data_IF_327024128202
#
_entry.id   IF_327024128202
#
_cell.length_a   1.000
_cell.length_b   1.000
_cell.length_c   1.000
_cell.angle_alpha   90.00
_cell.angle_beta   90.00
_cell.angle_gamma   90.00
#
_symmetry.space_group_name_H-M   'P 1'
#
loop_
_entity.id
_entity.type
_entity.pdbx_description
1 polymer ?
#
# COMPACT_ATOMS: atom_id res chain seq x y z
N UNK A 1 -29.21 -13.81 -21.60
CA UNK A 1 -29.07 -12.57 -21.14
C UNK A 1 -28.17 -11.77 -20.56
N UNK A 2 -27.57 -11.04 -22.02
CA UNK A 2 -26.17 -10.30 -20.95
C UNK A 2 -26.90 -8.79 -20.96
N UNK A 3 -26.59 -8.50 -19.76
CA UNK A 3 -26.86 -7.16 -19.21
C UNK A 3 -25.80 -6.12 -19.53
N UNK A 4 -26.57 -5.26 -20.10
CA UNK A 4 -25.45 -4.13 -20.77
C UNK A 4 -24.33 -3.60 -20.06
N UNK A 5 -24.48 -3.19 -18.55
CA UNK A 5 -23.83 -2.23 -18.05
C UNK A 5 -23.17 -3.38 -16.59
N UNK A 6 -21.96 -4.37 -17.15
CA UNK A 6 -21.53 -4.93 -15.76
C UNK A 6 -20.52 -4.39 -15.23
N UNK A 7 -19.88 -4.13 -13.96
CA UNK A 7 -18.94 -3.59 -13.79
C UNK A 7 -19.42 -2.54 -12.83
N UNK A 8 -20.75 -1.60 -13.46
CA UNK A 8 -20.97 -0.46 -12.67
C UNK A 8 -21.51 -0.74 -11.40
N UNK A 9 -21.56 -0.32 -10.26
CA UNK A 9 -22.35 -0.08 -8.97
C UNK A 9 -23.75 -0.09 -9.35
N UNK A 10 -24.70 -0.68 -8.87
CA UNK A 10 -26.04 -0.23 -9.27
C UNK A 10 -26.48 -0.58 -7.40
N UNK A 11 -26.44 -1.63 -6.72
CA UNK A 11 -27.23 -2.05 -5.51
C UNK A 11 -26.30 -2.11 -4.49
N UNK A 12 -26.09 -1.88 -2.93
CA UNK A 12 -25.58 -2.35 -1.69
C UNK A 12 -26.69 -3.33 -1.03
N UNK A 13 -26.48 -4.67 -0.54
CA UNK A 13 -27.18 -5.54 0.10
C UNK A 13 -26.34 -5.22 1.78
N UNK A 14 -27.38 -5.04 2.88
CA UNK A 14 -26.27 -4.68 4.32
C UNK A 14 -27.24 -6.48 4.66
N UNK A 15 -26.40 -6.85 5.18
CA UNK A 15 -27.07 -8.40 5.85
C UNK A 15 -26.38 -8.41 7.23
N UNK A 16 -27.23 -8.28 8.18
CA UNK A 16 -26.95 -8.89 9.50
C UNK A 16 -27.15 -10.12 9.94
N UNK A 17 -25.61 -10.52 11.03
CA UNK A 17 -25.79 -11.66 11.57
C UNK A 17 -25.53 -12.51 10.33
N UNK A 18 -24.11 -12.56 9.58
CA UNK A 18 -24.42 -12.79 8.04
C UNK A 18 -23.68 -14.15 8.29
N UNK A 19 -22.95 -14.52 9.56
CA UNK A 19 -23.03 -16.12 9.80
C UNK A 19 -24.00 -17.36 9.46
N UNK A 20 -25.12 -16.50 9.86
CA UNK A 20 -26.36 -17.26 9.88
C UNK A 20 -26.32 -17.79 8.26
N UNK A 21 -26.15 -17.35 7.09
CA UNK A 21 -26.07 -17.23 5.76
C UNK A 21 -24.48 -17.79 5.15
N UNK A 22 -23.50 -17.54 6.09
CA UNK A 22 -22.38 -17.81 5.52
C UNK A 22 -21.57 -18.77 6.13
N UNK A 23 -22.37 -19.75 6.88
CA UNK A 23 -21.59 -20.85 7.98
C UNK A 23 -20.22 -21.83 7.88
N UNK A 24 -19.27 -21.51 8.28
CA UNK A 24 -18.47 -22.45 8.13
C UNK A 24 -18.24 -23.75 8.26
N UNK A 25 -19.39 -23.42 9.11
CA UNK A 25 -19.71 -25.39 9.48
C UNK A 25 -20.24 -26.28 8.18
N UNK A 26 -20.93 -25.60 7.28
CA UNK A 26 -21.66 -25.86 6.32
C UNK A 26 -20.37 -26.49 5.43
N UNK A 27 -19.66 -25.74 4.91
CA UNK A 27 -18.49 -26.03 4.49
C UNK A 27 -17.78 -27.13 4.88
N UNK A 28 -17.00 -27.01 6.30
CA UNK A 28 -16.32 -28.22 6.56
C UNK A 28 -17.02 -29.50 7.13
N UNK A 29 -18.73 -29.67 7.14
CA UNK A 29 -19.51 -31.05 6.64
C UNK A 29 -19.25 -31.19 5.49
N UNK A 30 -19.50 -30.40 4.34
CA UNK A 30 -20.25 -30.77 2.93
C UNK A 30 -18.99 -31.06 2.13
N UNK A 31 -17.79 -30.28 2.21
CA UNK A 31 -16.65 -30.42 1.33
C UNK A 31 -16.68 -29.59 0.14
N UNK A 32 -17.89 -29.09 0.05
CA UNK A 32 -18.42 -28.67 -1.08
C UNK A 32 -18.81 -27.30 -0.76
N UNK A 33 -17.82 -26.28 -1.92
CA UNK A 33 -18.14 -24.80 -1.81
C UNK A 33 -19.88 -24.94 -1.78
N UNK A 34 -20.59 -23.43 -1.24
CA UNK A 34 -21.87 -23.68 -1.05
C UNK A 34 -22.22 -22.41 -1.46
N UNK A 35 -23.65 -22.89 -2.71
CA UNK A 35 -23.97 -22.03 -3.61
C UNK A 35 -23.92 -20.48 -2.56
N UNK A 36 -23.80 -19.69 -1.64
CA UNK A 36 -24.03 -18.91 -0.45
C UNK A 36 -22.61 -18.06 -1.10
N UNK A 37 -21.47 -18.81 -0.93
CA UNK A 37 -19.80 -18.75 -1.13
C UNK A 37 -19.65 -17.78 -2.81
N UNK A 38 -20.15 -18.93 -3.56
CA UNK A 38 -20.34 -18.68 -5.52
C UNK A 38 -20.98 -17.54 -5.33
N UNK A 39 -22.04 -17.26 -4.87
CA UNK A 39 -22.91 -15.86 -5.05
C UNK A 39 -21.98 -14.37 -4.77
N UNK A 40 -21.69 -15.18 -3.52
CA UNK A 40 -20.65 -14.30 -2.94
C UNK A 40 -19.93 -13.35 -3.76
N UNK A 41 -18.76 -14.52 -4.30
CA UNK A 41 -17.47 -14.29 -5.43
C UNK A 41 -18.38 -13.32 -6.98
N UNK A 42 -19.35 -13.66 -7.01
CA UNK A 42 -19.89 -13.62 -8.94
C UNK A 42 -20.65 -12.37 -8.68
N UNK A 43 -21.15 -12.21 -7.96
CA UNK A 43 -22.67 -10.78 -7.50
C UNK A 43 -21.85 -9.66 -7.93
N UNK A 44 -20.67 -9.58 -7.80
CA UNK A 44 -19.46 -8.23 -7.97
C UNK A 44 -19.78 -8.36 -9.73
N UNK A 45 -19.76 -8.81 -10.54
CA UNK A 45 -19.61 -8.79 -11.73
C UNK A 45 -21.09 -8.37 -12.26
N UNK A 46 -22.33 -8.29 -11.57
CA UNK A 46 -23.70 -7.53 -11.99
C UNK A 46 -23.53 -6.33 -11.31
N UNK A 47 -22.63 -5.71 -10.34
CA UNK A 47 -22.58 -4.27 -10.22
C UNK A 47 -23.12 -4.34 -8.54
N UNK A 48 -23.38 -5.66 -7.53
CA UNK A 48 -23.72 -5.67 -6.51
C UNK A 48 -22.57 -5.55 -5.44
N UNK A 49 -22.95 -4.84 -4.21
CA UNK A 49 -22.42 -5.15 -3.39
C UNK A 49 -23.01 -5.48 -2.35
N UNK A 50 -22.40 -6.28 -1.46
CA UNK A 50 -23.04 -6.63 -0.22
C UNK A 50 -21.91 -6.44 1.50
N UNK A 51 -22.35 -6.12 1.94
CA UNK A 51 -21.73 -5.23 3.19
C UNK A 51 -22.47 -6.69 4.31
N UNK A 52 -21.46 -7.05 4.81
CA UNK A 52 -21.53 -8.72 5.67
C UNK A 52 -21.34 -7.48 7.66
N UNK A 53 -22.31 -7.53 8.22
CA UNK A 53 -22.21 -7.02 9.22
C UNK A 53 -22.38 -8.52 10.53
N UNK A 54 -21.29 -8.62 11.60
CA UNK A 54 -21.34 -9.71 12.62
C UNK A 54 -20.44 -9.62 13.62
N UNK A 55 -20.65 -9.92 14.53
CA UNK A 55 -19.90 -10.24 16.14
C UNK A 55 -19.37 -11.27 16.20
N UNK A 56 -19.43 -12.49 15.59
CA UNK A 56 -18.28 -13.75 15.27
C UNK A 56 -17.65 -14.04 13.75
N UNK A 57 -16.45 -13.22 13.52
CA UNK A 57 -16.07 -13.48 12.20
C UNK A 57 -15.88 -14.87 12.19
N UNK A 58 -14.69 -15.70 13.16
CA UNK A 58 -14.56 -16.84 12.99
C UNK A 58 -15.77 -17.96 12.59
N UNK A 59 -17.03 -17.92 12.74
CA UNK A 59 -18.40 -18.62 12.34
C UNK A 59 -18.48 -18.42 10.75
N UNK A 60 -17.31 -16.94 10.16
CA UNK A 60 -17.95 -17.00 8.44
C UNK A 60 -16.99 -17.78 7.97
N UNK A 61 -17.51 -18.16 6.73
CA UNK A 61 -16.56 -19.46 5.88
C UNK A 61 -15.43 -18.67 5.61
N UNK A 62 -13.82 -18.70 5.47
CA UNK A 62 -12.76 -18.50 5.13
C UNK A 62 -13.43 -17.49 2.99
N UNK A 63 -13.50 -18.58 2.24
CA UNK A 63 -13.86 -17.36 1.07
C UNK A 63 -14.66 -16.73 1.00
N UNK A 64 -16.21 -16.09 2.03
CA UNK A 64 -16.49 -15.05 1.97
C UNK A 64 -15.78 -13.80 2.65
N UNK A 65 -14.55 -14.41 3.92
CA UNK A 65 -13.98 -13.40 4.34
C UNK A 65 -12.84 -13.01 3.41
N UNK A 66 -12.33 -14.09 3.13
CA UNK A 66 -11.13 -13.77 1.66
C UNK A 66 -11.76 -13.04 0.14
N UNK A 67 -13.01 -12.62 0.10
CA UNK A 67 -13.40 -12.17 -1.41
C UNK A 67 -13.87 -10.34 -0.78
N UNK A 68 -13.68 -10.53 0.25
CA UNK A 68 -14.34 -8.84 1.28
C UNK A 68 -13.30 -7.88 0.46
N UNK A 69 -13.11 -6.92 -0.27
CA UNK A 69 -12.49 -5.64 -0.51
C UNK A 69 -11.96 -5.23 0.65
N UNK A 70 -13.32 -4.65 1.46
CA UNK A 70 -12.96 -3.77 2.98
C UNK A 70 -13.33 -4.55 3.71
N UNK A 71 -12.71 -4.34 4.95
CA UNK A 71 -12.95 -4.80 6.39
C UNK A 71 -12.87 -3.86 6.94
N UNK A 72 -13.44 -4.26 8.12
CA UNK A 72 -13.80 -3.61 9.12
C UNK A 72 -13.48 -3.94 10.52
N UNK A 73 -12.52 -3.60 11.44
CA UNK A 73 -12.77 -4.53 12.82
C UNK A 73 -12.76 -3.93 13.74
N UNK A 74 -13.56 -3.86 14.64
CA UNK A 74 -14.35 -3.54 15.95
C UNK A 74 -13.53 -4.19 17.30
N UNK A 75 -13.49 -3.78 18.53
CA UNK A 75 -13.60 -4.42 19.74
C UNK A 75 -13.59 -6.00 19.25
N UNK A 76 -12.69 -7.24 19.77
CA UNK A 76 -12.68 -8.49 19.70
C UNK A 76 -12.27 -8.93 20.59
N UNK A 77 -12.63 -10.22 21.47
CA UNK A 77 -12.17 -10.58 22.28
C UNK A 77 -12.43 -11.98 22.24
N UNK A 78 -12.69 -13.17 21.60
CA UNK A 78 -12.46 -14.26 21.53
C UNK A 78 -11.31 -14.53 20.66
N UNK A 79 -10.49 -15.41 20.93
CA UNK A 79 -9.27 -16.14 20.38
C UNK A 79 -9.45 -16.57 18.99
N UNK A 80 -10.47 -16.84 18.97
CA UNK A 80 -11.53 -17.91 17.50
C UNK A 80 -11.45 -16.50 16.29
N UNK A 81 -12.00 -15.51 16.80
CA UNK A 81 -11.99 -14.37 16.02
C UNK A 81 -10.72 -13.15 15.84
N UNK A 82 -10.41 -13.19 16.88
CA UNK A 82 -9.30 -12.29 17.07
C UNK A 82 -8.11 -13.17 15.56
N UNK A 83 -8.07 -14.58 15.66
CA UNK A 83 -7.34 -15.10 15.03
C UNK A 83 -7.59 -14.89 13.50
N UNK A 84 -9.34 -14.91 12.71
CA UNK A 84 -9.94 -14.86 11.77
C UNK A 84 -9.35 -13.51 11.15
N UNK A 85 -9.86 -12.42 12.28
CA UNK A 85 -9.20 -11.02 12.00
C UNK A 85 -7.83 -10.70 11.98
N UNK A 86 -6.76 -11.51 12.59
CA UNK A 86 -5.32 -11.36 12.32
C UNK A 86 -4.80 -11.62 11.14
N UNK A 87 -5.74 -12.81 10.37
CA UNK A 87 -5.64 -13.69 9.11
C UNK A 87 -6.01 -12.07 7.88
N UNK A 88 -7.17 -11.70 8.10
CA UNK A 88 -7.83 -11.19 7.24
C UNK A 88 -7.37 -9.65 7.15
N UNK A 89 -6.92 -9.51 8.02
CA UNK A 89 -5.95 -7.78 8.21
C UNK A 89 -4.74 -7.82 8.18
N UNK A 90 -3.55 -9.33 7.98
CA UNK A 90 -2.54 -9.38 7.98
C UNK A 90 -1.75 -8.52 8.97
N UNK A 91 -2.43 -8.33 9.99
CA UNK A 91 -1.73 -8.29 11.42
C UNK A 91 -0.80 -9.04 11.66
N UNK A 92 -0.04 -8.71 12.50
CA UNK A 92 1.19 -9.27 13.54
C UNK A 92 0.70 -9.47 14.57
N UNK A 93 1.24 -10.37 15.81
CA UNK A 93 0.76 -10.25 16.75
C UNK A 93 0.04 -9.31 17.97
N UNK A 94 1.27 -8.66 17.98
CA UNK A 94 0.79 -7.44 18.71
C UNK A 94 0.06 -6.46 18.44
N UNK A 95 -0.14 -6.30 17.31
CA UNK A 95 -1.13 -5.52 16.42
C UNK A 95 -2.56 -6.06 16.68
N UNK A 96 -2.60 -7.62 16.89
CA UNK A 96 -4.19 -8.35 16.79
C UNK A 96 -4.42 -8.00 18.15
N UNK A 97 -3.46 -7.54 19.07
CA UNK A 97 -3.85 -7.41 20.39
C UNK A 97 -4.14 -6.54 20.83
N UNK A 98 -4.00 -5.29 19.86
CA UNK A 98 -4.74 -3.70 19.72
C UNK A 98 -6.18 -4.28 19.39
N UNK A 99 -6.40 -5.33 18.79
CA UNK A 99 -8.45 -5.24 18.91
C UNK A 99 -9.05 -5.29 19.31
N UNK A 100 -8.35 -5.83 20.93
CA UNK A 100 -8.84 -6.03 21.99
C UNK A 100 -9.65 -4.73 22.44
N UNK A 101 -8.44 -3.87 22.69
CA UNK A 101 -8.34 -2.88 23.12
C UNK A 101 -9.05 -1.16 22.39
N UNK A 102 -9.77 -1.47 21.58
CA UNK A 102 -10.47 -0.73 20.52
C UNK A 102 -11.53 -0.36 21.54
N UNK A 103 -11.88 1.42 21.45
CA UNK A 103 -13.00 2.14 22.53
C UNK A 103 -14.28 1.68 20.93
N UNK A 104 -15.34 2.32 21.40
CA UNK A 104 -16.55 2.12 21.06
C UNK A 104 -16.03 3.39 19.56
N UNK A 105 -16.38 2.97 18.54
CA UNK A 105 -15.86 3.88 17.74
C UNK A 105 -15.15 4.16 16.84
N UNK A 106 -14.25 3.39 16.94
CA UNK A 106 -12.89 2.81 16.48
C UNK A 106 -12.60 1.88 16.16
N UNK A 107 -11.83 1.61 14.51
CA UNK A 107 -11.57 0.46 13.47
C UNK A 107 -10.57 0.39 13.28
N UNK A 108 -10.17 -1.12 13.12
CA UNK A 108 -8.93 -1.25 12.12
C UNK A 108 -9.46 -1.70 10.59
N UNK A 109 -9.34 -0.59 9.94
CA UNK A 109 -9.85 -1.07 8.16
C UNK A 109 -8.74 -1.80 7.94
N UNK A 110 -9.01 -2.53 6.61
CA UNK A 110 -8.03 -2.90 5.61
C UNK A 110 -9.09 -2.78 4.37
N UNK A 111 -8.15 -2.59 3.45
CA UNK A 111 -8.54 -2.56 2.22
C UNK A 111 -7.59 -3.55 1.57
N UNK A 112 -8.56 -4.33 0.32
CA UNK A 112 -7.81 -5.04 -0.18
C UNK A 112 -6.58 -4.60 -1.68
N UNK A 113 -7.20 -3.35 -1.74
CA UNK A 113 -6.38 -2.49 -2.66
C UNK A 113 -6.36 -1.04 -2.10
N UNK A 114 -5.38 -0.32 -3.06
CA UNK A 114 -5.20 1.49 -2.90
C UNK A 114 -4.89 1.23 -1.16
N UNK A 115 -5.07 1.04 -0.14
CA UNK A 115 -4.36 0.96 1.43
C UNK A 115 -3.99 -0.39 1.20
N UNK A 116 -2.59 -0.55 1.36
CA UNK A 116 -1.82 -1.92 1.69
C UNK A 116 -2.03 -2.73 3.23
N UNK A 117 -2.04 -1.16 3.96
CA UNK A 117 -1.68 -1.83 5.64
C UNK A 117 -3.32 -1.55 6.37
N UNK A 118 -3.31 -2.47 7.09
CA UNK A 118 -4.33 -1.82 7.70
C UNK A 118 -4.20 -0.28 8.67
N UNK A 119 -5.22 0.23 8.91
CA UNK A 119 -4.96 1.57 9.34
C UNK A 119 -6.40 1.88 10.82
N UNK A 120 -5.93 2.87 11.46
CA UNK A 120 -7.03 3.21 12.55
C UNK A 120 -7.93 4.58 11.97
N UNK A 121 -9.31 4.00 12.29
CA UNK A 121 -10.53 4.83 12.10
C UNK A 121 -11.44 5.16 13.28
N UNK A 122 -11.85 6.34 13.49
CA UNK A 122 -12.55 6.96 14.20
C UNK A 122 -13.65 7.23 13.41
N UNK A 123 -14.93 6.40 13.60
CA UNK A 123 -16.55 6.33 13.18
C UNK A 123 -17.22 7.81 13.91
N UNK A 124 -17.80 8.87 13.34
CA UNK A 124 -18.66 9.71 14.03
C UNK A 124 -19.81 8.66 14.49
N UNK A 125 -20.40 9.28 15.91
CA UNK A 125 -21.52 8.77 16.15
C UNK A 125 -23.10 9.09 15.08
N UNK A 126 -23.32 8.48 14.82
CA UNK A 126 -24.82 8.54 14.23
C UNK A 126 -25.96 8.25 15.03
N UNK A 127 -26.71 9.60 15.86
CA UNK A 127 -27.97 9.26 16.17
C UNK A 127 -28.96 8.94 15.34
N UNK A 128 -29.63 7.31 15.11
CA UNK A 128 -30.75 7.24 14.72
C UNK A 128 -31.72 7.75 15.62
N UNK A 129 -32.99 8.27 15.51
CA UNK A 129 -34.14 8.54 16.46
C UNK A 129 -35.40 7.46 15.83
N UNK A 130 -34.81 6.69 16.55
CA UNK A 130 -35.84 5.01 16.63
C UNK A 130 -37.36 5.83 16.56
N UNK A 131 -38.14 5.75 15.45
CA UNK A 131 -39.49 5.35 15.04
C UNK A 131 -39.66 6.78 14.10
N UNK A 132 -38.44 7.47 13.56
CA UNK A 132 -38.36 8.53 12.67
C UNK A 132 -38.25 8.32 11.54
N UNK A 133 -38.40 7.00 10.97
CA UNK A 133 -38.42 6.06 9.71
C UNK A 133 -39.91 5.47 9.90
N UNK A 134 -40.86 5.60 9.07
CA UNK A 134 -42.34 5.20 9.04
C UNK A 134 -42.24 4.07 8.00
N UNK A 135 -43.37 3.00 8.47
CA UNK A 135 -43.78 2.09 7.08
C UNK A 135 -43.94 3.09 5.55
N UNK A 136 -44.42 3.96 5.99
CA UNK A 136 -45.08 5.23 4.81
C UNK A 136 -43.83 5.62 4.15
N UNK A 137 -42.61 6.18 4.67
CA UNK A 137 -41.20 6.50 4.46
C UNK A 137 -40.52 5.81 3.50
N UNK A 138 -40.57 4.15 4.18
CA UNK A 138 -39.84 3.01 3.41
C UNK A 138 -40.99 2.85 2.15
N UNK A 139 -42.18 2.72 2.17
CA UNK A 139 -43.50 2.96 1.30
C UNK A 139 -42.91 4.25 -0.25
N UNK A 140 -42.90 5.38 0.21
CA UNK A 140 -42.62 6.52 -0.55
C UNK A 140 -40.84 6.12 -1.38
N UNK A 141 -40.38 5.36 -0.23
CA UNK A 141 -38.59 5.53 -0.89
C UNK A 141 -38.79 4.23 -1.80
N UNK A 142 -39.23 3.24 -1.47
CA UNK A 142 -39.36 2.31 -2.53
C UNK A 142 -40.45 2.36 -3.60
N UNK A 143 -40.99 3.41 -3.89
CA UNK A 143 -42.08 3.98 -4.97
C UNK A 143 -40.54 4.80 -5.79
N UNK A 144 -39.48 5.33 -5.30
CA UNK A 144 -38.83 6.05 -6.04
C UNK A 144 -37.68 5.09 -6.30
N UNK A 145 -37.88 4.15 -6.01
CA UNK A 145 -36.60 2.65 -7.12
C UNK A 145 -36.76 2.43 -8.41
N UNK A 146 -36.02 2.00 -9.26
CA UNK A 146 -36.04 2.09 -10.26
C UNK A 146 -36.77 0.63 -10.43
N UNK A 147 -37.86 0.43 -11.15
CA UNK A 147 -38.95 -0.53 -11.12
C UNK A 147 -38.14 -1.64 -12.20
N UNK A 148 -36.57 -1.80 -11.55
CA UNK A 148 -35.83 -2.55 -12.35
C UNK A 148 -35.30 -4.42 -12.09
N UNK A 149 -36.44 -4.17 -10.12
CA UNK A 149 -36.18 -6.21 -10.01
C UNK A 149 -37.68 -6.46 -10.76
N UNK A 150 -37.81 -6.95 -11.92
CA UNK A 150 -38.60 -7.91 -12.29
C UNK A 150 -39.73 -8.48 -10.29
N UNK A 151 -40.95 -8.09 -10.90
CA UNK A 151 -41.54 -8.26 -9.14
C UNK A 151 -41.47 -9.88 -9.73
N UNK A 152 -40.80 -10.50 -8.26
CA UNK A 152 -41.37 -11.96 -8.33
C UNK A 152 -42.28 -12.20 -8.19
N UNK A 153 -42.57 -12.88 -9.45
CA UNK A 153 -44.18 -13.29 -9.38
C UNK A 153 -44.33 -13.97 -8.23
N UNK A 154 -46.00 -14.44 -7.76
CA UNK A 154 -45.86 -14.80 -6.46
C UNK A 154 -45.91 -16.50 -6.95
N UNK A 155 -44.91 -17.02 -6.19
CA UNK A 155 -44.80 -18.69 -6.43
C UNK A 155 -45.63 -19.02 -5.89
N UNK A 156 -46.88 -19.57 -7.04
CA UNK A 156 -47.95 -20.52 -6.44
C UNK A 156 -47.07 -21.52 -6.26
N UNK A 157 -47.49 -22.32 -4.62
CA UNK A 157 -46.87 -23.32 -4.17
C UNK A 157 -46.89 -24.58 -5.26
N UNK A 158 -45.77 -24.67 -5.82
CA UNK A 158 -45.38 -25.69 -6.50
C UNK A 158 -45.00 -27.01 -5.45
N UNK A 159 -46.30 -27.96 -5.06
CA UNK A 159 -45.62 -28.95 -4.40
C UNK A 159 -44.67 -29.63 -5.16
N UNK A 160 -43.64 -29.45 -4.50
CA UNK A 160 -42.28 -30.47 -4.42
C UNK A 160 -42.09 -31.61 -3.94
N UNK A 161 -42.11 -32.88 -4.48
CA UNK A 161 -42.38 -33.98 -3.67
C UNK A 161 -41.02 -33.93 -2.58
N UNK A 162 -41.12 -35.10 -1.36
CA UNK A 162 -39.92 -35.03 -0.73
C UNK A 162 -38.81 -35.80 -1.27
N UNK A 163 -37.99 -35.29 -1.15
CA UNK A 163 -36.63 -35.87 -1.76
C UNK A 163 -36.42 -37.30 -0.67
N UNK A 164 -36.51 -38.19 -1.43
CA UNK A 164 -36.23 -39.57 -0.57
C UNK A 164 -34.86 -39.80 0.14
N UNK A 165 -34.65 -39.92 1.47
CA UNK A 165 -33.85 -40.43 1.81
C UNK A 165 -33.36 -41.67 1.57
N UNK A 166 -32.42 -42.05 0.62
CA UNK A 166 -32.24 -43.82 0.52
C UNK A 166 -30.82 -44.16 0.93
N UNK A 167 -30.95 -44.46 2.57
CA UNK A 167 -29.78 -45.34 3.17
C UNK A 167 -29.14 -46.57 1.93
N UNK A 168 -28.00 -46.69 1.03
CA UNK A 168 -27.83 -47.74 1.36
C UNK A 168 -26.15 -47.76 1.56
N UNK A 169 -26.01 -48.59 2.72
CA UNK A 169 -25.11 -49.52 2.96
C UNK A 169 -23.95 -49.93 2.19
N UNK A 170 -23.17 -49.66 1.71
CA UNK A 170 -21.76 -50.29 0.71
C UNK A 170 -20.59 -50.41 0.89
N UNK A 171 -19.97 -51.18 1.73
CA UNK A 171 -18.64 -51.33 1.61
C UNK A 171 -17.54 -52.03 0.80
N UNK A 172 -16.61 -51.88 0.97
CA UNK A 172 -16.04 -50.94 -0.68
C UNK A 172 -15.46 -52.85 -1.73
N UNK A 173 -15.46 -52.38 -3.12
CA UNK A 173 -14.66 -52.83 -4.17
C UNK A 173 -13.82 -52.42 -4.57
N UNK A 174 -11.93 -53.14 -4.66
CA UNK A 174 -10.88 -52.64 -4.74
C UNK A 174 -10.69 -52.90 -6.64
N UNK A 175 -9.97 -52.00 -6.88
CA UNK A 175 -9.53 -52.17 -8.38
C UNK A 175 -8.83 -51.18 -8.40
N UNK A 176 -7.61 -50.78 -8.29
CA UNK A 176 -6.34 -50.93 -9.25
C UNK A 176 -5.43 -49.86 -9.66
N UNK A 177 -4.16 -49.51 -9.53
CA UNK A 177 -3.34 -48.35 -9.77
C UNK A 177 -3.35 -48.09 -11.36
N UNK A 178 -3.36 -46.70 -11.00
CA UNK A 178 -3.24 -45.78 -12.85
C UNK A 178 -2.45 -44.71 -12.17
N UNK A 179 -1.18 -44.44 -12.30
CA UNK A 179 -0.42 -43.31 -11.98
C UNK A 179 -0.68 -42.19 -12.40
N UNK A 180 -0.97 -41.04 -11.48
CA UNK A 180 -1.36 -39.50 -12.56
C UNK A 180 0.24 -39.07 -12.12
N UNK A 181 0.50 -38.13 -13.11
CA UNK A 181 1.86 -37.54 -12.27
C UNK A 181 2.08 -36.55 -11.62
N UNK A 182 2.89 -36.56 -10.70
CA UNK A 182 3.63 -35.67 -9.89
C UNK A 182 3.41 -33.94 -10.09
N UNK A 183 3.08 -33.17 -9.98
CA UNK A 183 3.83 -31.65 -9.93
C UNK A 183 4.90 -31.40 -9.72
N UNK A 184 5.92 -31.13 -10.89
CA UNK A 184 7.67 -30.96 -10.38
C UNK A 184 7.94 -29.65 -9.80
N UNK A 185 8.40 -30.67 -8.97
CA UNK A 185 9.61 -30.01 -7.86
C UNK A 185 10.74 -29.65 -8.27
N UNK A 186 11.42 -28.79 -9.12
CA UNK A 186 12.82 -28.55 -9.07
C UNK A 186 13.01 -27.41 -10.17
N UNK A 187 12.55 -26.14 -9.45
CA UNK A 187 13.73 -24.95 -10.36
C UNK A 187 15.30 -25.55 -10.36
N UNK A 188 15.91 -25.85 -11.60
CA UNK A 188 16.87 -26.65 -12.10
C UNK A 188 18.11 -25.16 -11.70
N UNK A 189 19.01 -25.76 -10.87
CA UNK A 189 20.35 -24.71 -10.85
C UNK A 189 21.20 -25.11 -12.34
N UNK A 190 21.21 -23.83 -12.76
CA UNK A 190 21.78 -23.47 -14.19
C UNK A 190 23.76 -23.59 -13.67
N UNK A 191 24.33 -24.14 -13.75
CA UNK A 191 25.85 -24.09 -13.52
C UNK A 191 26.26 -23.72 -14.76
N UNK A 192 26.64 -22.31 -15.09
CA UNK A 192 27.89 -21.91 -16.38
C UNK A 192 28.74 -21.52 -15.19
N UNK A 193 30.05 -22.18 -15.64
CA UNK A 193 31.20 -22.17 -15.47
C UNK A 193 31.45 -20.78 -16.14
N UNK A 194 32.05 -19.77 -15.73
CA UNK A 194 32.84 -18.78 -15.85
C UNK A 194 34.27 -17.99 -15.03
N UNK A 195 35.00 -18.17 -15.14
CA UNK A 195 36.17 -17.85 -14.58
C UNK A 195 36.15 -16.55 -14.90
N UNK A 196 36.15 -15.73 -13.87
CA UNK A 196 37.15 -14.13 -13.67
C UNK A 196 36.84 -13.88 -11.90
N UNK A 197 37.07 -13.65 -10.74
CA UNK A 197 37.60 -12.63 -9.53
C UNK A 197 35.99 -11.93 -9.20
N UNK A 198 35.75 -12.80 -7.63
CA UNK A 198 34.88 -12.77 -6.80
C UNK A 198 33.55 -12.56 -7.28
N UNK A 199 33.24 -13.27 -8.10
CA UNK A 199 31.44 -13.21 -8.05
C UNK A 199 31.18 -13.79 -7.43
N UNK A 200 30.47 -12.96 -6.24
CA UNK A 200 29.60 -13.09 -5.44
C UNK A 200 27.94 -14.20 -6.13
N UNK A 201 28.04 -14.87 -5.90
CA UNK A 201 26.88 -16.06 -7.20
C UNK A 201 25.47 -15.28 -5.88
N UNK A 202 24.43 -14.18 -6.90
CA UNK A 202 23.27 -14.15 -6.60
C UNK A 202 22.82 -14.98 -7.42
N UNK A 203 21.39 -15.68 -7.08
CA UNK A 203 19.77 -15.81 -7.55
C UNK A 203 19.49 -14.35 -8.41
N UNK A 204 18.71 -14.95 -9.62
CA UNK A 204 18.02 -14.38 -10.66
C UNK A 204 17.31 -13.13 -9.61
N UNK A 205 16.80 -13.63 -8.35
CA UNK A 205 15.63 -13.07 -7.65
C UNK A 205 16.26 -11.94 -6.95
N UNK A 206 17.51 -12.35 -6.31
CA UNK A 206 18.39 -11.51 -5.73
C UNK A 206 19.40 -10.31 -6.48
N UNK A 207 19.50 -10.77 -7.84
CA UNK A 207 20.04 -9.47 -8.83
C UNK A 207 19.07 -8.99 -9.29
N UNK A 208 17.63 -8.90 -9.71
CA UNK A 208 16.69 -7.97 -9.93
C UNK A 208 16.53 -7.04 -8.80
N UNK A 209 16.49 -7.83 -7.50
CA UNK A 209 16.41 -7.04 -6.47
C UNK A 209 17.13 -6.16 -5.93
N UNK A 210 18.06 -6.15 -6.29
CA UNK A 210 19.64 -5.30 -6.11
C UNK A 210 19.40 -4.34 -7.36
N UNK A 211 19.57 -4.49 -8.33
CA UNK A 211 19.09 -3.91 -9.89
C UNK A 211 17.62 -2.59 -9.36
N UNK A 212 16.63 -3.16 -8.71
CA UNK A 212 15.43 -2.20 -8.64
C UNK A 212 16.33 -1.24 -7.23
N UNK A 213 16.74 -1.35 -6.19
CA UNK A 213 17.39 -1.07 -5.03
C UNK A 213 18.49 0.39 -5.74
N UNK A 214 19.15 -0.25 -6.50
CA UNK A 214 20.04 1.26 -7.54
C UNK A 214 19.09 1.66 -8.17
N UNK A 215 18.51 1.11 -9.36
CA UNK A 215 17.75 2.16 -10.31
C UNK A 215 16.24 2.84 -9.60
N UNK A 216 15.71 3.05 -8.54
CA UNK A 216 14.79 3.84 -7.45
C UNK A 216 15.22 3.85 -6.02
N UNK A 217 16.15 4.74 -5.38
CA UNK A 217 16.42 4.80 -4.47
C UNK A 217 15.42 5.54 -3.70
N UNK A 218 14.75 6.56 -4.34
CA UNK A 218 13.55 6.95 -3.97
C UNK A 218 12.43 5.98 -3.65
N UNK A 219 12.23 4.95 -3.49
CA UNK A 219 11.55 3.92 -3.06
C UNK A 219 11.90 3.46 -1.95
N UNK A 220 10.17 3.26 -0.70
CA UNK A 220 10.33 2.45 0.03
C UNK A 220 10.25 0.95 -0.36
N UNK A 221 10.61 0.45 0.54
CA UNK A 221 10.52 -1.27 1.00
C UNK A 221 9.69 -1.98 0.51
N UNK A 222 8.38 -1.42 0.84
CA UNK A 222 6.90 -1.54 0.03
C UNK A 222 6.71 -1.47 -1.25
N UNK A 223 7.09 -0.05 -1.52
CA UNK A 223 6.84 0.02 -3.03
C UNK A 223 7.62 -0.75 -4.14
N UNK A 224 9.00 -1.34 -3.46
CA UNK A 224 10.00 -1.70 -4.38
C UNK A 224 9.32 -3.33 -4.05
N UNK A 225 8.66 -3.77 -2.91
CA UNK A 225 8.28 -5.04 -3.21
C UNK A 225 7.12 -5.59 -4.28
N UNK A 226 5.83 -4.24 -4.67
CA UNK A 226 5.29 -4.62 -5.56
C UNK A 226 5.81 -4.41 -6.85
N UNK A 227 6.46 -3.71 -7.25
CA UNK A 227 7.12 -3.34 -8.65
C UNK A 227 8.12 -5.12 -8.81
N UNK A 228 8.25 -5.53 -7.90
CA UNK A 228 8.90 -6.45 -8.00
C UNK A 228 8.10 -8.11 -8.02
N UNK A 229 7.24 -7.69 -7.76
CA UNK A 229 5.79 -8.81 -7.22
C UNK A 229 6.37 -9.39 -6.36
N UNK A 230 6.87 -9.14 -5.22
CA UNK A 230 7.33 -10.02 -4.27
C UNK A 230 6.17 -9.59 -3.40
N UNK A 231 5.75 -10.99 -2.66
CA UNK A 231 5.24 -10.73 -1.49
C UNK A 231 6.05 -10.19 0.19
N UNK A 232 5.34 -9.63 1.18
CA UNK A 232 6.38 -8.89 2.07
C UNK A 232 7.12 -10.17 3.00
N UNK A 233 6.72 -11.22 3.06
CA UNK A 233 7.74 -12.13 3.55
C UNK A 233 8.69 -12.59 2.15
N UNK A 234 8.56 -12.92 1.11
CA UNK A 234 9.73 -13.24 0.03
C UNK A 234 10.33 -12.12 0.03
N UNK A 235 9.97 -10.66 0.36
CA UNK A 235 10.81 -9.43 0.05
C UNK A 235 11.66 -9.35 1.00
N UNK A 236 11.27 -10.04 2.48
CA UNK A 236 11.93 -9.98 3.70
C UNK A 236 12.93 -10.98 3.84
N UNK A 237 12.76 -11.95 3.24
CA UNK A 237 13.60 -13.11 3.12
C UNK A 237 14.89 -12.50 2.56
N UNK A 238 14.83 -12.15 1.20
CA UNK A 238 15.46 -11.52 0.01
C UNK A 238 16.44 -10.42 0.39
N UNK A 239 16.00 -9.51 1.49
CA UNK A 239 16.11 -8.54 1.97
C UNK A 239 17.34 -8.81 3.21
N UNK A 240 16.78 -10.10 4.03
CA UNK A 240 17.62 -10.56 5.15
C UNK A 240 18.91 -11.21 4.62
N UNK A 241 18.51 -11.95 3.31
CA UNK A 241 19.99 -12.36 2.65
C UNK A 241 21.00 -11.29 2.44
N UNK A 242 20.53 -10.45 1.42
CA UNK A 242 21.28 -9.59 1.05
C UNK A 242 21.62 -8.78 2.02
N UNK A 243 21.04 -8.38 3.43
CA UNK A 243 21.78 -7.38 3.52
C UNK A 243 22.88 -8.38 4.84
N UNK A 244 22.37 -9.16 5.31
CA UNK A 244 23.24 -10.85 5.80
C UNK A 244 24.81 -10.73 5.26
N UNK A 245 24.87 -10.58 3.57
CA UNK A 245 25.61 -10.74 2.76
C UNK A 245 26.89 -9.55 2.63
N UNK A 246 25.86 -8.04 3.48
CA UNK A 246 26.63 -7.14 3.30
C UNK A 246 26.48 -5.96 1.93
N UNK A 247 25.70 -6.96 1.87
CA UNK A 247 25.34 -6.42 -0.46
C UNK A 247 24.01 -5.09 -0.05
N UNK A 248 23.59 -4.84 0.81
CA UNK A 248 22.74 -3.75 1.25
C UNK A 248 22.37 -3.30 2.57
N UNK A 249 22.71 -2.01 2.86
CA UNK A 249 21.90 -1.42 3.98
C UNK A 249 20.71 -0.80 3.60
N UNK A 250 20.10 -0.30 4.85
CA UNK A 250 18.67 0.26 5.48
C UNK A 250 18.42 1.50 6.16
N UNK A 251 18.03 2.73 5.71
CA UNK A 251 17.85 3.74 6.86
C UNK A 251 16.54 4.25 6.87
N UNK A 252 15.96 4.73 7.41
CA UNK A 252 14.25 5.28 7.43
C UNK A 252 14.28 6.86 7.11
N UNK A 253 13.00 7.03 6.55
CA UNK A 253 12.91 8.83 6.83
C UNK A 253 11.69 8.90 7.10
N UNK A 254 11.89 10.22 7.59
CA UNK A 254 10.33 10.87 8.13
C UNK A 254 9.42 11.45 6.91
N UNK A 255 8.54 10.92 6.61
CA UNK A 255 7.21 11.24 5.97
C UNK A 255 6.17 11.67 6.93
N UNK A 256 5.03 12.18 5.73
CA UNK A 256 3.79 12.89 6.77
C UNK A 256 2.95 11.50 7.53
N UNK A 257 3.27 10.65 6.53
CA UNK A 257 2.25 9.31 7.07
C UNK A 257 3.33 8.69 8.37
N UNK A 258 3.85 8.65 8.78
CA UNK A 258 4.86 8.67 10.07
C UNK A 258 6.70 7.96 8.94
N UNK A 259 7.00 7.07 9.51
CA UNK A 259 8.09 6.58 9.18
C UNK A 259 8.45 5.55 8.24
N UNK A 260 9.14 5.57 7.23
CA UNK A 260 9.26 4.78 5.95
C UNK A 260 11.21 4.46 6.03
N UNK A 261 10.57 2.96 5.51
CA UNK A 261 12.03 2.10 5.37
C UNK A 261 12.75 2.68 4.02
N UNK A 262 13.66 2.65 4.13
CA UNK A 262 14.41 2.64 2.78
C UNK A 262 15.91 1.97 2.19
N UNK A 263 16.08 1.71 1.54
CA UNK A 263 17.34 0.66 1.25
C UNK A 263 18.15 1.09 -0.11
N UNK A 264 19.55 1.16 0.38
CA UNK A 264 20.57 1.58 -0.37
C UNK A 264 21.57 0.31 -0.76
N UNK A 265 22.35 0.47 -1.65
CA UNK A 265 23.14 -0.80 -1.73
C UNK A 265 24.41 0.12 -1.47
N UNK A 266 25.51 -0.97 -0.61
CA UNK A 266 26.49 -0.81 -0.27
C UNK A 266 27.95 -1.17 -1.65
N UNK A 267 29.05 -0.64 -1.54
CA UNK A 267 29.93 -0.73 -2.40
C UNK A 267 30.10 -2.52 -2.56
N UNK A 268 30.08 -3.21 -2.03
CA UNK A 268 29.98 -4.51 -1.53
C UNK A 268 28.88 -4.84 -3.11
N UNK A 269 27.27 -4.57 -2.73
CA UNK A 269 26.49 -4.51 -3.57
C UNK A 269 26.76 -3.81 -4.79
N UNK A 270 27.33 -2.72 -5.20
CA UNK A 270 27.35 -2.35 -6.42
C UNK A 270 28.64 -2.85 -7.29
N UNK A 271 29.65 -3.75 -6.59
CA UNK A 271 30.52 -4.31 -7.30
C UNK A 271 29.74 -5.36 -7.51
N UNK A 272 29.10 -6.28 -6.76
CA UNK A 272 27.94 -7.31 -7.24
C UNK A 272 26.88 -6.97 -8.30
N UNK A 273 26.77 -5.92 -9.34
CA UNK A 273 26.45 -5.75 -9.77
C UNK A 273 27.20 -5.16 -11.14
N UNK A 274 28.14 -5.23 -11.46
CA UNK A 274 29.34 -4.62 -12.15
C UNK A 274 29.12 -3.11 -12.28
N UNK A 275 28.73 -2.61 -11.05
CA UNK A 275 28.76 -1.07 -11.25
C UNK A 275 30.00 -0.67 -10.39
N UNK A 276 30.15 0.55 -10.86
CA UNK A 276 31.32 1.05 -9.91
C UNK A 276 31.39 1.72 -8.99
N UNK A 277 31.89 1.30 -7.83
CA UNK A 277 31.74 1.98 -6.15
C UNK A 277 31.16 3.53 -6.40
N UNK A 278 30.73 3.62 -5.06
CA UNK A 278 30.51 5.43 -5.06
C UNK A 278 31.65 5.94 -5.20
N UNK A 279 31.98 7.17 -5.50
CA UNK A 279 32.38 7.74 -5.26
C UNK A 279 32.28 8.41 -3.72
N UNK A 280 33.30 7.54 -3.04
CA UNK A 280 33.55 7.53 -1.50
C UNK A 280 33.24 9.01 -1.20
N UNK A 281 32.32 9.31 0.31
CA UNK A 281 32.27 10.28 0.52
C UNK A 281 31.69 11.61 0.75
N UNK A 282 31.32 11.36 -0.61
CA UNK A 282 30.51 12.76 -1.42
C UNK A 282 28.87 12.92 -2.10
N UNK A 283 29.13 11.25 -2.20
CA UNK A 283 27.21 11.32 -2.02
C UNK A 283 26.71 11.38 -0.82
N UNK A 284 25.59 12.03 -0.28
CA UNK A 284 24.65 11.88 0.34
C UNK A 284 24.50 10.94 1.08
N UNK A 285 24.32 10.44 2.11
CA UNK A 285 23.85 8.87 2.51
C UNK A 285 22.37 8.50 1.97
N UNK A 286 22.08 7.03 1.99
CA UNK A 286 20.89 6.89 1.51
C UNK A 286 19.43 7.66 2.06
N UNK A 287 19.25 8.36 2.96
CA UNK A 287 18.58 9.59 3.19
C UNK A 287 18.18 10.49 2.34
N UNK A 288 19.21 11.06 2.01
CA UNK A 288 19.94 12.24 0.99
C UNK A 288 19.48 11.70 -0.57
N UNK A 289 19.60 10.55 -1.12
CA UNK A 289 19.60 10.12 -2.01
C UNK A 289 18.28 9.75 -2.51
N UNK A 290 17.15 9.20 -1.36
CA UNK A 290 16.14 9.18 -1.49
C UNK A 290 15.14 10.69 -1.41
N UNK A 291 15.41 11.93 -0.58
CA UNK A 291 14.99 12.90 -0.86
C UNK A 291 15.40 13.67 -2.10
N UNK A 292 16.50 13.60 -2.46
CA UNK A 292 17.23 14.08 -3.89
C UNK A 292 16.22 13.48 -5.12
N UNK A 293 16.07 12.57 -5.52
CA UNK A 293 15.32 11.50 -6.10
C UNK A 293 13.79 12.00 -6.32
N UNK A 294 13.54 11.80 -5.09
CA UNK A 294 11.96 12.47 -5.08
C UNK A 294 11.54 13.56 -5.36
N UNK A 295 12.32 14.16 -4.58
CA UNK A 295 12.17 16.03 -5.02
C UNK A 295 12.43 16.45 -6.22
N UNK A 296 13.51 16.04 -6.94
CA UNK A 296 13.64 16.03 -8.33
C UNK A 296 12.08 16.00 -9.44
N UNK A 297 11.79 14.32 -8.98
CA UNK A 297 10.74 13.93 -9.53
C UNK A 297 9.48 14.79 -9.50
N UNK A 298 9.43 15.43 -8.09
CA UNK A 298 8.34 16.23 -7.42
C UNK A 298 8.11 17.95 -8.74
N UNK A 299 9.31 18.11 -8.48
CA UNK A 299 9.91 19.13 -9.11
C UNK A 299 9.66 19.00 -10.89
N UNK A 300 9.44 18.44 -11.37
CA UNK A 300 9.75 17.55 -12.92
C UNK A 300 7.94 17.37 -13.16
N UNK A 301 7.52 17.10 -12.26
CA UNK A 301 6.10 16.87 -12.56
C UNK A 301 4.97 18.16 -12.53
N UNK A 302 5.66 18.67 -12.10
CA UNK A 302 5.14 20.46 -12.25
C UNK A 302 5.65 21.89 -13.24
N UNK A 303 6.71 20.81 -13.95
CA UNK A 303 6.80 21.62 -15.63
C UNK A 303 8.55 22.18 -15.26
N UNK A 304 9.07 22.06 -13.94
CA UNK A 304 10.49 22.71 -14.05
C UNK A 304 11.41 21.85 -14.82
N UNK A 305 12.75 22.32 -15.17
CA UNK A 305 13.47 22.08 -15.64
C UNK A 305 14.45 21.70 -14.41
N UNK A 306 15.04 19.93 -14.21
CA UNK A 306 15.61 19.93 -13.15
C UNK A 306 17.48 18.86 -13.62
N UNK A 307 18.14 20.05 -12.82
CA UNK A 307 19.31 19.19 -13.31
C UNK A 307 19.82 18.48 -11.42
N UNK A 308 20.20 18.02 -11.79
CA UNK A 308 20.76 16.79 -10.30
C UNK A 308 22.30 16.94 -10.09
N UNK A 309 23.02 16.92 -9.16
CA UNK A 309 23.98 17.53 -9.19
C UNK A 309 24.70 18.56 -9.77
N UNK A 310 24.36 19.86 -10.16
CA UNK A 310 24.32 20.90 -10.83
C UNK A 310 26.01 21.39 -10.31
N UNK A 311 26.93 21.53 -11.30
CA UNK A 311 28.02 21.68 -11.21
C UNK A 311 28.18 23.45 -11.04
N UNK A 312 29.53 23.64 -9.93
CA UNK A 312 29.52 25.22 -10.25
C UNK A 312 31.05 25.15 -9.98
N UNK A 313 31.55 24.63 -10.62
CA UNK A 313 33.04 24.54 -10.75
C UNK A 313 33.90 24.46 -9.25
N UNK A 314 35.44 24.13 -9.59
CA UNK A 314 35.99 23.94 -8.14
C UNK A 314 35.96 22.53 -7.56
N UNK A 315 35.26 21.49 -8.14
CA UNK A 315 34.47 20.46 -8.14
C UNK A 315 33.83 19.94 -6.84
N UNK A 316 33.06 21.11 -6.65
CA UNK A 316 32.09 21.06 -6.17
C UNK A 316 30.64 21.50 -7.07
N UNK A 317 29.27 20.68 -6.43
CA UNK A 317 27.53 20.53 -6.62
C UNK A 317 26.91 20.99 -6.05
N UNK A 318 25.58 21.65 -6.22
CA UNK A 318 24.50 21.99 -6.03
C UNK A 318 23.70 20.61 -6.05
N UNK A 319 22.95 20.22 -4.85
CA UNK A 319 21.61 19.12 -5.45
C UNK A 319 20.99 18.57 -6.50
N UNK A 320 20.32 19.45 -6.19
CA UNK A 320 19.38 20.15 -7.36
C UNK A 320 19.15 21.60 -7.74
N UNK A 321 18.98 21.73 -9.12
CA UNK A 321 18.94 23.08 -9.65
C UNK A 321 17.56 22.73 -10.57
N UNK A 322 16.57 23.73 -10.23
CA UNK A 322 15.28 23.87 -11.07
C UNK A 322 14.98 25.05 -11.73
N UNK A 323 14.62 24.93 -12.92
CA UNK A 323 14.64 26.28 -13.22
C UNK A 323 13.16 26.51 -14.00
N UNK A 324 12.32 27.62 -14.17
CA UNK A 324 11.29 28.08 -14.62
C UNK A 324 11.28 28.93 -14.84
N UNK A 325 10.36 29.39 -15.87
CA UNK A 325 10.40 30.86 -16.50
C UNK A 325 11.40 31.86 -16.44
N UNK A 326 13.04 31.49 -16.94
CA UNK A 326 13.88 32.05 -16.34
C UNK A 326 14.55 32.35 -14.95
N UNK A 327 13.41 31.91 -13.72
CA UNK A 327 14.15 31.83 -12.93
C UNK A 327 14.67 30.33 -12.17
N UNK A 328 16.08 29.99 -11.88
CA UNK A 328 16.59 29.58 -11.08
C UNK A 328 16.88 29.48 -9.61
N UNK A 329 16.29 27.81 -9.18
CA UNK A 329 16.13 28.20 -7.57
C UNK A 329 17.16 26.83 -7.36
N UNK A 330 18.01 26.86 -6.25
CA UNK A 330 18.56 25.63 -6.07
C UNK A 330 17.88 25.24 -4.53
N UNK A 331 17.88 23.76 -4.84
CA UNK A 331 17.65 22.98 -3.69
C UNK A 331 18.69 22.09 -3.08
N UNK A 332 19.12 22.27 -1.73
CA UNK A 332 20.20 21.96 -0.54
C UNK A 332 19.59 20.75 0.44
N UNK A 333 19.96 19.34 0.38
CA UNK A 333 19.22 18.18 1.01
C UNK A 333 20.08 18.32 2.09
N UNK A 334 19.50 18.75 3.50
CA UNK A 334 20.20 18.48 4.80
C UNK A 334 19.71 17.54 5.49
N UNK A 335 20.76 16.36 6.08
CA UNK A 335 20.32 15.19 6.54
C UNK A 335 20.66 15.25 8.37
N UNK A 336 21.54 16.77 8.48
CA UNK A 336 21.98 16.72 9.84
C UNK A 336 23.42 16.75 9.67
N UNK A 337 24.14 16.71 8.66
CA UNK A 337 25.68 16.34 9.02
C UNK A 337 26.09 17.15 8.30
N UNK A 338 25.85 18.04 6.76
CA UNK A 338 26.45 19.11 6.90
C UNK A 338 26.54 20.40 7.03
N UNK A 339 27.43 21.40 6.64
CA UNK A 339 27.36 22.96 6.38
C UNK A 339 26.54 23.23 5.39
N UNK A 340 25.07 23.52 6.24
CA UNK A 340 23.77 24.40 4.96
C UNK A 340 24.34 25.43 5.53
N UNK A 341 25.28 26.52 5.77
CA UNK A 341 25.34 27.98 5.83
C UNK A 341 26.33 27.71 4.67
N UNK A 342 27.44 27.03 4.37
CA UNK A 342 28.16 26.90 3.20
C UNK A 342 27.70 26.75 2.13
N UNK A 343 26.57 25.55 1.63
CA UNK A 343 26.26 25.19 0.33
C UNK A 343 24.92 26.19 0.30
N UNK A 344 24.30 27.39 1.20
CA UNK A 344 23.82 28.09 1.12
C UNK A 344 24.27 29.18 -0.04
N UNK A 345 25.24 29.67 0.48
CA UNK A 345 26.44 30.86 0.47
C UNK A 345 27.05 30.04 -1.22
N UNK A 346 27.41 29.17 -1.26
CA UNK A 346 27.82 28.20 -2.43
C UNK A 346 26.89 28.80 -3.68
N UNK A 347 25.45 28.07 -3.59
CA UNK A 347 24.36 28.16 -4.29
C UNK A 347 24.24 30.18 -4.95
N UNK A 348 24.55 30.94 -3.63
CA UNK A 348 23.73 32.21 -4.27
C UNK A 348 25.29 33.04 -4.76
N UNK A 349 26.71 32.49 -5.02
CA UNK A 349 27.78 32.88 -5.66
C UNK A 349 27.86 32.26 -6.75
N UNK A 350 26.91 31.16 -6.96
CA UNK A 350 26.71 30.44 -7.99
C UNK A 350 25.91 31.37 -9.09
N UNK A 351 25.52 32.66 -8.45
CA UNK A 351 24.35 33.68 -9.33
C UNK A 351 22.85 32.69 -9.34
N UNK A 352 22.24 31.86 -8.79
CA UNK A 352 20.84 31.69 -8.19
C UNK A 352 20.31 32.32 -7.61
N UNK A 353 18.81 32.72 -7.97
CA UNK A 353 17.83 33.13 -7.39
C UNK A 353 17.75 33.38 -6.12
N UNK A 354 17.30 32.02 -6.03
CA UNK A 354 16.89 31.57 -4.23
C UNK A 354 17.35 30.28 -3.82
N UNK A 355 17.65 30.06 -3.21
CA UNK A 355 17.93 28.83 -2.29
C UNK A 355 16.81 28.23 -1.39
N UNK A 356 16.65 27.02 -1.22
CA UNK A 356 15.39 26.09 -0.70
C UNK A 356 16.70 24.92 0.17
N UNK A 357 16.59 25.19 1.32
CA UNK A 357 17.45 24.11 2.35
C UNK A 357 16.30 23.24 2.44
N UNK A 358 16.60 22.08 2.22
CA UNK A 358 15.35 20.87 2.58
C UNK A 358 15.89 20.20 3.84
N UNK A 359 15.49 20.07 5.11
CA UNK A 359 15.38 19.67 6.16
C UNK A 359 15.15 18.42 5.87
N UNK A 360 15.43 17.05 6.12
CA UNK A 360 14.79 15.98 6.19
C UNK A 360 14.70 15.36 7.76
N UNK A 361 14.32 15.91 8.54
CA UNK A 361 14.23 15.10 9.97
C UNK A 361 14.69 16.42 10.93
N UNK A 362 13.65 16.37 12.29
CA UNK A 362 13.81 17.25 13.38
C UNK A 362 15.30 17.64 13.75
N UNK A 363 16.24 16.20 13.35
CA UNK A 363 17.80 16.65 13.58
C UNK A 363 18.68 18.02 12.37
N UNK A 364 18.25 17.82 11.33
CA UNK A 364 18.55 18.49 10.14
C UNK A 364 17.77 19.91 10.41
N UNK A 365 16.70 19.93 10.64
CA UNK A 365 15.75 21.13 10.70
C UNK A 365 16.22 21.90 12.01
N UNK A 366 17.09 22.12 12.84
CA UNK A 366 17.57 22.60 13.91
C UNK A 366 18.53 22.68 13.70
N UNK A 367 19.17 22.29 12.83
CA UNK A 367 20.84 22.42 12.16
C UNK A 367 20.60 23.60 11.59
N UNK A 368 19.42 23.51 10.54
CA UNK A 368 19.58 24.90 9.61
C UNK A 368 18.30 25.93 9.88
N UNK A 369 18.09 25.89 11.67
CA UNK A 369 16.95 27.24 12.12
C UNK A 369 17.82 28.14 11.92
N UNK A 370 19.02 28.80 12.00
CA UNK A 370 19.15 30.04 11.85
C UNK A 370 19.25 30.40 10.22
N UNK A 371 18.97 29.40 9.09
CA UNK A 371 18.77 30.07 7.77
C UNK A 371 17.51 30.42 7.74
N UNK A 372 16.89 30.53 8.60
CA UNK A 372 15.50 30.85 8.19
C UNK A 372 15.42 32.32 8.46
N UNK A 373 16.21 32.98 8.36
CA UNK A 373 16.45 34.45 8.78
C UNK A 373 17.17 35.37 7.16
N UNK A 374 17.63 34.20 6.91
CA UNK A 374 18.28 34.46 5.30
C UNK A 374 17.70 35.42 4.46
N UNK A 375 17.53 36.43 4.16
CA UNK A 375 16.72 37.09 2.89
C UNK A 375 16.46 36.42 1.61
N UNK A 376 17.58 35.60 1.27
CA UNK A 376 17.36 34.88 0.21
C UNK A 376 17.43 33.09 0.37
N UNK A 377 17.53 32.70 1.30
CA UNK A 377 17.24 30.98 1.77
C UNK A 377 15.91 30.78 2.32
N UNK A 378 15.58 29.73 2.00
CA UNK A 378 13.99 29.32 2.50
C UNK A 378 14.58 28.13 3.15
N UNK A 379 13.82 27.32 4.33
CA UNK A 379 13.97 26.24 4.86
C UNK A 379 12.87 25.95 5.00
N UNK A 380 12.57 24.50 4.51
CA UNK A 380 11.49 23.73 4.27
C UNK A 380 11.52 22.42 4.87
N UNK A 381 10.58 21.60 5.54
CA UNK A 381 11.31 20.00 5.92
C UNK A 381 10.49 19.48 4.80
N UNK A 382 11.24 18.23 4.45
CA UNK A 382 11.37 17.60 3.51
C UNK A 382 9.87 16.74 3.32
N UNK A 383 9.02 16.91 4.49
CA UNK A 383 7.79 16.49 4.51
C UNK A 383 6.81 17.12 4.23
N UNK A 384 7.05 18.66 4.65
CA UNK A 384 6.01 19.70 3.82
C UNK A 384 6.19 19.32 2.36
N UNK A 385 6.74 19.45 2.10
CA UNK A 385 7.03 20.52 0.37
C UNK A 385 6.35 19.26 -0.71
N UNK A 386 6.18 17.73 -0.17
CA UNK A 386 5.68 16.70 -0.90
C UNK A 386 3.83 16.67 -0.50
N UNK A 387 3.84 17.02 0.82
CA UNK A 387 2.10 17.11 1.26
C UNK A 387 1.67 18.76 0.56
N UNK A 388 2.08 19.84 0.54
CA UNK A 388 1.61 21.14 0.91
C UNK A 388 1.00 21.15 -1.14
N UNK A 389 2.35 20.55 -2.04
CA UNK A 389 1.68 20.46 -3.43
C UNK A 389 2.65 22.00 -3.91
N UNK A 390 3.16 23.04 -3.18
CA UNK A 390 3.57 24.27 -3.59
C UNK A 390 4.66 24.38 -3.08
N UNK A 391 5.77 24.79 -4.20
CA UNK A 391 6.60 25.40 -3.67
C UNK A 391 7.09 26.69 -2.68
N UNK A 392 7.67 26.79 -2.28
CA UNK A 392 7.94 28.16 -0.78
C UNK A 392 7.63 29.41 -2.02
N UNK A 393 7.10 30.36 -1.62
CA UNK A 393 7.38 31.78 -2.36
C UNK A 393 6.04 31.21 -3.74
N UNK A 394 5.62 30.41 -3.78
CA UNK A 394 4.46 30.56 -4.70
C UNK A 394 2.99 30.68 -4.07
N UNK A 395 2.59 31.95 -4.56
CA UNK A 395 1.34 32.36 -3.84
C UNK A 395 0.33 31.22 -3.77
N UNK A 396 -0.12 30.93 -2.72
CA UNK A 396 -1.60 30.36 -2.52
C UNK A 396 -2.41 31.00 -3.42
N UNK A 397 -3.14 30.59 -4.47
CA UNK A 397 -4.46 30.73 -5.05
C UNK A 397 -5.06 30.83 -4.26
N UNK A 398 -5.69 31.46 -3.58
CA UNK A 398 -6.80 31.00 -2.29
C UNK A 398 -7.89 30.80 -3.41
N UNK A 399 -8.62 29.38 -2.92
CA UNK A 399 -10.15 29.08 -3.74
C UNK A 399 -11.08 30.35 -3.42
N UNK A 400 -11.27 32.02 -3.94
CA UNK A 400 -11.77 32.48 -3.50
C UNK A 400 -12.62 33.08 -4.93
N UNK A 401 -11.62 32.95 -6.34
CA UNK A 401 -12.03 33.58 -7.01
C UNK A 401 -12.70 32.96 -7.81
N UNK A 402 -14.11 31.82 -7.29
CA UNK A 402 -14.93 31.20 -8.08
C UNK A 402 -16.45 31.48 -7.83
N UNK A 403 -16.45 33.25 -7.40
CA UNK A 403 -17.55 33.36 -6.82
C UNK A 403 -17.88 35.07 -7.70
N UNK A 404 -18.28 35.38 -8.84
CA UNK A 404 -18.77 36.57 -9.32
C UNK A 404 -19.46 36.34 -11.11
N UNK A 405 -20.06 37.07 -11.47
CA UNK A 405 -20.78 37.82 -10.83
C UNK A 405 -22.60 36.66 -10.79
#
# INVERSE_FOLDING_TARGET
MAQPDRERFKHATFVEEAHHILLRKKQETTGEETVTDVILREIRELGEAIVCLDQHPSLISKPALGNTYVTFAFNLKHRGDLAMMQDCLLLDGEQTDYLGRLEVGWAVVKLQGRWFWPFLVKLPLVRVDKGKVTDRVIAECAALLPQTLPEAAPQKEADSPPIPVSEENSAPEKTQDEATPGIPSGGKNEEEEGENGCAIRLTTQERKFLLAVHERPESLVVDRYLRLRLSARKGNEVQRALKGRGLIESAHVSLASGTGKILALTDKGRQALGLRASPSGREGGPVHAYWKRRLAGHLRARGYDVTEEYAVGGGKAIDLVATRDGKRIAFEIETGQSDAAANVRKCLDAGLDRVVVVATGSPAERAVAALRAHPRAEVVAARELLETGHLPGERRRRAADRVGP
#
